data_IF_812011100430
#
_entry.id   IF_812011100430
#
_cell.length_a   1.000
_cell.length_b   1.000
_cell.length_c   1.000
_cell.angle_alpha   90.00
_cell.angle_beta   90.00
_cell.angle_gamma   90.00
#
_symmetry.space_group_name_H-M   'P 1'
#
loop_
_entity.id
_entity.type
_entity.pdbx_description
1 polymer ?
#
# COMPACT_ATOMS: atom_id res chain seq x y z
N UNK A 1 -10.14 -11.93 1.89
CA UNK A 1 -10.18 -11.98 -0.14
C UNK A 1 -8.80 -11.03 -0.76
N UNK A 2 -8.31 -11.45 -1.97
CA UNK A 2 -8.08 -11.16 -2.55
C UNK A 2 -9.03 -9.80 -3.83
N UNK A 3 -8.34 -9.05 -4.41
CA UNK A 3 -9.20 -8.01 -5.30
C UNK A 3 -9.60 -8.99 -6.34
N UNK A 4 -8.61 -9.90 -6.43
CA UNK A 4 -8.59 -10.38 -7.92
C UNK A 4 -9.53 -11.55 -7.67
N UNK A 5 -10.07 -12.24 -6.88
CA UNK A 5 -10.98 -12.88 -6.51
C UNK A 5 -12.95 -12.80 -6.26
N UNK A 6 -12.77 -11.68 -6.40
CA UNK A 6 -14.43 -11.10 -6.75
C UNK A 6 -14.19 -9.88 -8.20
N UNK A 7 -13.52 -9.46 -8.88
CA UNK A 7 -13.19 -8.48 -10.14
C UNK A 7 -14.10 -9.23 -11.03
N UNK A 8 -14.57 -9.44 -12.02
CA UNK A 8 -15.70 -9.46 -13.06
C UNK A 8 -14.94 -9.06 -14.00
N UNK A 9 -14.93 -7.71 -14.25
CA UNK A 9 -14.41 -6.95 -15.63
C UNK A 9 -13.73 -5.80 -15.20
N UNK A 10 -12.98 -4.54 -15.72
CA UNK A 10 -13.26 -3.70 -15.65
C UNK A 10 -13.35 -2.78 -17.19
N UNK A 11 -13.66 -1.63 -17.63
CA UNK A 11 -13.19 -0.67 -18.40
C UNK A 11 -12.52 0.27 -17.97
N UNK A 12 -11.88 0.57 -19.10
CA UNK A 12 -10.47 1.48 -19.20
C UNK A 12 -10.96 2.20 -20.71
N UNK A 13 -10.17 3.46 -20.80
CA UNK A 13 -9.66 4.27 -21.99
C UNK A 13 -8.36 3.87 -22.14
N UNK A 14 -7.76 4.27 -23.46
CA UNK A 14 -6.71 4.22 -24.14
C UNK A 14 -6.48 5.34 -24.07
N UNK A 15 -5.13 5.79 -24.60
CA UNK A 15 -4.13 7.23 -24.95
C UNK A 15 -5.17 8.05 -26.43
N UNK A 16 -5.98 6.98 -27.04
CA UNK A 16 -6.52 7.48 -28.27
C UNK A 16 -8.01 7.58 -27.52
N UNK A 17 -8.59 7.39 -26.75
CA UNK A 17 -10.08 7.82 -26.56
C UNK A 17 -10.75 6.45 -26.68
N UNK A 18 -10.32 5.16 -26.92
CA UNK A 18 -11.08 3.68 -27.44
C UNK A 18 -11.47 3.63 -26.09
N UNK A 19 -12.92 2.70 -25.77
CA UNK A 19 -13.22 2.31 -24.19
C UNK A 19 -12.91 1.02 -24.35
N UNK A 20 -12.40 0.24 -23.36
CA UNK A 20 -12.15 -0.89 -23.55
C UNK A 20 -12.65 -1.69 -22.67
N UNK A 21 -13.34 -2.89 -22.90
CA UNK A 21 -13.79 -3.94 -21.15
C UNK A 21 -12.98 -5.11 -21.22
N UNK A 22 -12.43 -5.00 -20.37
CA UNK A 22 -11.34 -5.81 -20.11
C UNK A 22 -11.66 -6.94 -18.60
N UNK A 23 -12.03 -8.12 -19.52
CA UNK A 23 -12.72 -9.31 -18.39
C UNK A 23 -11.02 -9.79 -17.34
N UNK A 24 -11.79 -9.81 -16.22
CA UNK A 24 -10.82 -10.69 -14.73
C UNK A 24 -10.04 -11.92 -15.25
N UNK A 25 -10.47 -12.25 -16.33
CA UNK A 25 -9.23 -13.74 -16.89
C UNK A 25 -8.63 -13.31 -17.81
N UNK A 26 -8.54 -12.07 -18.31
CA UNK A 26 -7.77 -11.57 -19.65
C UNK A 26 -6.36 -10.87 -18.75
N UNK A 27 -6.59 -10.86 -16.79
CA UNK A 27 -5.54 -10.33 -16.21
C UNK A 27 -4.65 -10.96 -15.56
N UNK A 28 -3.26 -10.92 -16.07
CA UNK A 28 -2.50 -11.20 -15.25
C UNK A 28 -2.10 -10.60 -14.12
N UNK A 29 -2.81 -10.79 -12.73
CA UNK A 29 -2.13 -10.53 -10.98
C UNK A 29 -0.87 -11.01 -10.76
N UNK A 30 -0.56 -9.92 -10.33
CA UNK A 30 0.71 -10.31 -9.57
C UNK A 30 1.30 -9.25 -8.19
N UNK A 31 2.37 -9.59 -7.62
CA UNK A 31 2.12 -8.67 -6.29
C UNK A 31 2.25 -7.45 -6.67
N UNK A 32 1.16 -6.73 -5.88
CA UNK A 32 0.90 -5.14 -6.21
C UNK A 32 1.35 -4.80 -7.32
N UNK A 33 0.37 -5.48 -8.23
CA UNK A 33 0.77 -5.04 -10.08
C UNK A 33 -0.21 -6.30 -10.43
N UNK A 34 -0.13 -5.43 -11.92
CA UNK A 34 -0.99 -6.52 -12.83
C UNK A 34 -0.33 -6.80 -14.67
N UNK A 35 -0.76 -6.95 -15.27
CA UNK A 35 0.27 -6.71 -16.50
C UNK A 35 -0.37 -6.12 -18.04
N UNK A 36 -1.60 -5.07 -17.54
CA UNK A 36 -2.33 -4.13 -18.13
C UNK A 36 -1.32 -3.21 -18.73
N UNK A 37 -1.14 -2.39 -19.87
CA UNK A 37 -0.92 -1.46 -20.26
C UNK A 37 -0.70 -0.26 -19.20
N UNK A 38 0.59 0.54 -18.37
CA UNK A 38 0.47 1.59 -17.76
C UNK A 38 -0.29 2.86 -18.55
N UNK A 39 -0.54 2.96 -19.53
CA UNK A 39 -0.89 3.69 -20.38
C UNK A 39 -2.54 4.16 -20.37
N UNK A 40 -3.24 2.75 -19.73
CA UNK A 40 -4.84 2.76 -19.15
C UNK A 40 -5.41 3.39 -18.62
N UNK A 41 -5.97 4.58 -18.68
CA UNK A 41 -6.87 5.13 -17.43
C UNK A 41 -8.39 4.20 -16.99
N UNK A 42 -8.11 3.49 -16.23
CA UNK A 42 -9.64 2.97 -15.46
C UNK A 42 -10.70 3.61 -14.85
N UNK A 43 -11.85 3.35 -15.77
CA UNK A 43 -13.40 4.12 -15.50
C UNK A 43 -14.14 3.61 -14.78
N UNK A 44 -14.29 2.22 -14.60
CA UNK A 44 -15.12 1.42 -13.28
C UNK A 44 -14.80 -0.49 -13.62
N UNK A 45 -15.17 -0.85 -12.71
CA UNK A 45 -14.80 -1.93 -12.36
C UNK A 45 -16.29 -2.65 -11.66
N UNK A 46 -16.60 -3.71 -12.29
CA UNK A 46 -17.59 -4.65 -11.92
C UNK A 46 -16.89 -6.21 -11.14
N UNK A 47 -17.87 -6.01 -10.11
CA UNK A 47 -17.56 -7.26 -8.73
C UNK A 47 -18.84 -8.40 -8.79
N UNK A 48 -17.72 -9.25 -8.39
CA UNK A 48 -19.49 -10.72 -8.00
C UNK A 48 -18.92 -10.36 -6.59
N UNK A 49 -20.74 -9.89 -6.04
CA UNK A 49 -20.91 -10.33 -4.44
C UNK A 49 -21.86 -11.34 -3.78
N UNK A 50 -21.79 -11.78 -2.51
CA UNK A 50 -22.58 -12.79 -2.14
C UNK A 50 -23.91 -12.08 -1.66
N UNK A 51 -24.79 -12.30 -1.49
CA UNK A 51 -26.08 -11.90 -0.60
C UNK A 51 -26.03 -12.04 0.68
N UNK A 52 -26.27 -11.77 1.22
CA UNK A 52 -25.64 -12.02 2.81
C UNK A 52 -26.96 -11.19 3.46
N UNK A 53 -27.26 -11.21 4.82
CA UNK A 53 -28.02 -10.30 5.84
C UNK A 53 -27.20 -9.08 5.81
N UNK A 54 -28.22 -7.92 5.97
CA UNK A 54 -27.14 -6.73 6.42
C UNK A 54 -26.61 -6.56 7.49
N UNK A 55 -27.12 -7.27 8.63
CA UNK A 55 -26.44 -7.40 9.89
C UNK A 55 -24.98 -7.90 9.84
N UNK A 56 -25.14 -9.23 9.15
CA UNK A 56 -23.85 -9.67 9.04
C UNK A 56 -22.34 -8.86 8.12
N UNK A 57 -23.56 -8.35 7.59
CA UNK A 57 -22.48 -7.14 6.10
C UNK A 57 -21.92 -6.39 7.28
N UNK A 58 -22.51 -5.55 7.94
CA UNK A 58 -22.08 -4.25 9.28
C UNK A 58 -21.21 -4.99 9.98
N UNK A 59 -21.68 -6.22 10.86
CA UNK A 59 -20.84 -6.83 11.73
C UNK A 59 -19.08 -6.78 10.85
N UNK A 60 -19.32 -7.05 9.71
CA UNK A 60 -18.40 -7.87 9.18
C UNK A 60 -17.72 -6.39 8.52
N UNK A 61 -17.82 -5.80 8.70
CA UNK A 61 -17.41 -3.84 8.28
C UNK A 61 -16.96 -3.54 9.63
N UNK A 62 -17.50 -3.43 10.31
CA UNK A 62 -17.07 -3.11 11.51
C UNK A 62 -16.06 -4.23 12.37
N UNK A 63 -15.82 -5.48 12.38
CA UNK A 63 -14.52 -5.92 12.86
C UNK A 63 -13.44 -5.74 11.97
N UNK A 64 -13.17 -5.42 10.65
CA UNK A 64 -12.67 -5.47 9.85
C UNK A 64 -12.09 -3.53 10.39
N UNK A 65 -13.12 -2.59 10.48
CA UNK A 65 -12.45 -1.44 10.87
C UNK A 65 -11.63 -1.48 12.32
N UNK A 66 -12.50 -2.16 13.43
CA UNK A 66 -11.73 -2.26 14.39
C UNK A 66 -10.11 -2.57 14.36
N UNK A 67 -9.96 -4.47 13.41
CA UNK A 67 -8.77 -4.64 13.34
C UNK A 67 -8.01 -4.03 12.89
N UNK A 68 -7.90 -2.80 11.63
CA UNK A 68 -7.39 -1.79 10.97
C UNK A 68 -6.84 -0.65 12.10
N UNK A 69 -7.96 0.19 12.88
CA UNK A 69 -7.91 0.68 13.79
C UNK A 69 -6.74 0.71 14.97
N UNK A 70 -6.52 -0.69 14.92
CA UNK A 70 -5.70 -1.50 16.39
C UNK A 70 -3.88 -1.47 15.65
N UNK A 71 -4.02 -1.86 14.25
CA UNK A 71 -2.91 -2.51 13.76
C UNK A 71 -2.46 -1.17 12.88
N UNK A 72 -2.88 -0.17 12.00
CA UNK A 72 -2.44 1.07 11.82
C UNK A 72 -3.05 2.21 11.97
N UNK A 73 -1.74 3.39 11.81
CA UNK A 73 -1.95 4.92 11.85
C UNK A 73 -3.21 5.15 11.06
N UNK A 74 -5.45 5.30 12.42
CA UNK A 74 -5.91 5.88 10.85
C UNK A 74 -6.29 7.03 11.46
N UNK A 75 -5.74 7.90 12.33
CA UNK A 75 -6.09 9.53 12.85
C UNK A 75 -5.28 10.02 12.49
N UNK A 76 -4.20 9.79 11.73
CA UNK A 76 -2.78 10.78 11.59
C UNK A 76 -2.64 11.13 9.87
N UNK A 77 -2.32 12.09 9.18
CA UNK A 77 -1.94 12.07 7.68
C UNK A 77 -0.89 10.97 7.54
N UNK A 78 -0.53 10.15 6.90
CA UNK A 78 -0.14 8.94 6.21
C UNK A 78 -0.46 8.70 4.67
N UNK A 79 0.86 8.23 4.05
CA UNK A 79 0.20 7.88 2.67
C UNK A 79 0.49 6.47 2.66
N UNK A 80 -0.01 5.26 4.06
CA UNK A 80 -0.07 4.41 3.75
C UNK A 80 1.02 3.49 4.21
N UNK A 81 1.09 2.63 3.96
CA UNK A 81 2.30 1.31 3.51
C UNK A 81 3.55 1.50 3.24
N UNK A 82 4.79 2.68 3.28
CA UNK A 82 5.41 3.50 2.48
C UNK A 82 6.46 1.90 1.58
N UNK A 83 6.26 0.86 2.14
CA UNK A 83 7.09 0.06 1.50
C UNK A 83 6.51 -1.57 1.12
N UNK A 84 6.76 -1.99 0.16
CA UNK A 84 6.30 -3.02 -0.69
C UNK A 84 7.01 -4.53 0.64
N UNK A 85 6.66 -5.39 0.83
CA UNK A 85 7.01 -6.47 1.40
C UNK A 85 8.09 -7.08 0.20
N UNK A 86 9.74 -7.03 0.40
CA UNK A 86 10.94 -8.21 -0.32
C UNK A 86 10.42 -9.43 -0.62
N UNK A 87 9.40 -9.90 -1.43
CA UNK A 87 8.76 -10.80 -1.38
C UNK A 87 9.83 -11.97 -1.82
N UNK A 88 10.42 -11.35 -3.29
CA UNK A 88 11.64 -12.06 -4.14
C UNK A 88 13.57 -12.14 -3.22
N UNK A 89 13.44 -11.60 -2.23
CA UNK A 89 14.55 -11.27 -1.64
C UNK A 89 14.80 -12.34 -0.28
N UNK A 90 13.35 -12.30 0.69
CA UNK A 90 13.10 -13.02 1.96
C UNK A 90 12.03 -13.62 2.13
N UNK A 91 11.77 -14.20 3.38
CA UNK A 91 10.22 -14.01 3.84
C UNK A 91 10.10 -13.28 4.42
N UNK A 92 10.93 -11.99 5.22
CA UNK A 92 10.82 -11.57 6.20
C UNK A 92 9.53 -10.82 5.80
N UNK A 93 8.98 -9.67 6.70
CA UNK A 93 7.90 -8.91 6.17
C UNK A 93 8.76 -7.66 6.23
N UNK A 94 8.32 -6.63 5.62
CA UNK A 94 9.31 -5.31 5.69
C UNK A 94 9.50 -4.35 6.94
N UNK A 95 7.92 -5.14 7.60
CA UNK A 95 8.30 -3.93 9.25
C UNK A 95 9.47 -4.89 10.48
N UNK A 96 9.12 -5.89 10.11
CA UNK A 96 10.25 -6.61 10.74
C UNK A 96 11.82 -6.08 10.28
N UNK A 97 11.91 -6.22 9.10
CA UNK A 97 13.18 -5.46 8.26
C UNK A 97 13.57 -3.56 9.00
N UNK A 98 12.61 -3.07 9.13
CA UNK A 98 12.47 -1.92 9.37
C UNK A 98 12.80 -1.42 11.29
N UNK A 99 12.10 -2.30 11.63
CA UNK A 99 11.98 -2.68 13.44
C UNK A 99 13.32 -3.23 13.86
N UNK A 100 14.48 -3.73 13.44
CA UNK A 100 15.36 -4.39 13.27
C UNK A 100 16.72 -3.34 13.12
N UNK A 101 16.67 -2.42 11.81
CA UNK A 101 17.67 -2.00 11.49
C UNK A 101 17.36 -0.41 11.54
N UNK A 102 16.00 0.02 12.19
CA UNK A 102 15.88 1.35 12.76
C UNK A 102 15.90 1.99 13.75
N UNK A 103 15.93 3.10 14.71
CA UNK A 103 15.37 3.00 15.78
C UNK A 103 14.12 3.82 15.22
N UNK A 104 13.10 3.55 16.07
CA UNK A 104 11.27 4.05 15.48
C UNK A 104 11.11 5.58 15.97
N UNK A 105 12.15 5.96 16.76
CA UNK A 105 12.01 6.81 17.10
C UNK A 105 12.48 8.32 16.12
N UNK A 106 13.00 7.66 14.93
CA UNK A 106 13.61 8.37 14.02
C UNK A 106 12.68 9.64 12.68
N UNK A 107 12.99 10.81 13.11
CA UNK A 107 12.34 11.99 12.77
C UNK A 107 13.28 12.53 11.53
N UNK A 108 12.45 13.88 10.80
CA UNK A 108 13.09 14.20 9.97
C UNK A 108 12.01 15.46 9.70
N UNK A 109 12.02 16.45 10.68
CA UNK A 109 11.39 17.72 10.77
C UNK A 109 9.89 17.22 11.44
N UNK A 110 8.88 17.37 10.90
CA UNK A 110 7.22 16.39 11.71
C UNK A 110 7.09 15.36 10.28
N UNK A 111 8.08 14.12 9.83
CA UNK A 111 8.05 13.43 8.79
C UNK A 111 8.63 12.47 10.48
N UNK A 112 7.85 11.34 10.57
CA UNK A 112 8.23 10.29 11.44
C UNK A 112 7.91 9.00 11.55
N UNK A 113 8.26 7.83 11.96
CA UNK A 113 7.72 6.36 11.84
C UNK A 113 6.38 6.41 13.06
N UNK A 114 5.38 5.61 12.47
CA UNK A 114 4.45 5.69 13.48
C UNK A 114 4.82 4.51 14.57
N UNK A 115 4.47 4.65 15.63
CA UNK A 115 4.73 3.81 16.68
C UNK A 115 3.42 2.95 16.56
N UNK A 116 2.65 2.58 15.84
CA UNK A 116 1.60 1.76 15.67
C UNK A 116 2.32 0.77 14.90
N UNK A 117 2.66 1.16 13.44
CA UNK A 117 2.93 0.26 12.42
C UNK A 117 4.74 0.59 11.79
N UNK A 118 5.58 0.17 11.62
CA UNK A 118 6.88 1.19 11.60
C UNK A 118 6.75 1.33 9.85
N UNK A 119 6.26 0.65 9.29
CA UNK A 119 5.70 0.90 7.63
C UNK A 119 5.07 1.60 7.57
N UNK A 120 4.23 2.36 8.21
CA UNK A 120 3.61 4.14 7.99
C UNK A 120 4.38 5.17 8.51
N UNK A 121 4.87 6.09 7.63
CA UNK A 121 5.29 6.95 8.01
C UNK A 121 4.33 7.92 7.72
N UNK A 122 4.41 8.67 9.14
CA UNK A 122 2.92 9.51 9.38
C UNK A 122 3.74 11.10 9.46
N UNK A 123 3.04 12.26 9.25
CA UNK A 123 3.12 13.73 9.57
C UNK A 123 2.49 14.04 10.34
N UNK A 124 3.25 14.63 11.74
CA UNK A 124 2.13 14.99 12.63
C UNK A 124 1.67 16.09 12.61
N UNK A 125 2.68 17.06 11.98
CA UNK A 125 1.96 18.40 11.81
C UNK A 125 2.18 18.99 10.40
N UNK A 126 3.46 19.68 9.85
CA UNK A 126 3.49 20.39 8.79
C UNK A 126 5.20 20.03 8.23
N UNK A 127 5.34 18.77 8.02
CA UNK A 127 6.07 17.96 7.57
C UNK A 127 6.24 18.04 6.04
N UNK A 128 7.44 18.57 5.33
CA UNK A 128 7.57 18.84 3.75
C UNK A 128 7.79 17.72 3.09
N UNK A 129 7.74 17.74 2.34
CA UNK A 129 8.43 16.85 0.72
C UNK A 129 9.35 16.38 1.31
N UNK A 130 10.16 17.59 1.47
CA UNK A 130 11.77 16.98 1.48
C UNK A 130 11.78 16.71 3.26
N UNK A 131 11.45 16.80 3.95
CA UNK A 131 11.33 15.43 5.68
C UNK A 131 10.43 13.99 4.93
N UNK A 132 9.67 14.06 4.94
CA UNK A 132 9.10 12.96 4.16
C UNK A 132 10.30 11.86 3.77
N UNK A 133 10.93 12.65 2.60
CA UNK A 133 11.75 11.63 0.93
C UNK A 133 12.52 11.50 2.11
N UNK A 134 13.75 12.62 2.81
CA UNK A 134 14.76 11.83 3.78
C UNK A 134 14.40 10.73 4.70
N UNK A 135 13.08 10.80 5.26
CA UNK A 135 12.76 9.61 6.11
C UNK A 135 13.05 8.11 5.44
N UNK A 136 12.44 8.42 4.25
CA UNK A 136 12.30 7.74 3.06
C UNK A 136 13.30 6.64 2.90
N UNK A 137 14.16 7.50 2.60
CA UNK A 137 15.82 7.57 1.91
C UNK A 137 16.67 6.68 2.83
N UNK A 138 16.61 7.36 4.06
CA UNK A 138 17.28 6.89 5.46
C UNK A 138 17.19 5.40 5.99
N UNK A 139 15.49 5.32 6.18
CA UNK A 139 15.09 4.15 5.94
C UNK A 139 15.26 3.23 5.22
N UNK A 140 15.35 3.34 3.84
CA UNK A 140 15.96 2.25 2.52
C UNK A 140 17.79 2.02 3.08
N UNK A 141 18.35 2.79 3.21
CA UNK A 141 19.89 2.77 3.38
C UNK A 141 20.21 2.00 4.68
N UNK A 142 19.78 2.24 5.72
CA UNK A 142 19.31 1.80 6.73
C UNK A 142 19.46 0.12 7.01
N UNK A 143 18.05 -0.17 6.02
CA UNK A 143 17.56 -1.49 5.44
C UNK A 143 18.85 -2.04 5.08
N UNK A 144 19.21 -1.92 3.99
CA UNK A 144 20.09 -2.28 3.34
C UNK A 144 21.58 -2.39 3.34
N UNK A 145 21.85 -1.27 4.09
CA UNK A 145 23.08 -1.70 5.29
C UNK A 145 23.07 -2.72 6.47
N UNK A 146 21.97 -2.90 6.73
CA UNK A 146 21.97 -3.75 8.14
C UNK A 146 21.51 -5.30 7.24
N UNK A 147 21.03 -5.55 6.46
CA UNK A 147 20.28 -6.65 6.16
C UNK A 147 21.07 -6.99 4.90
N UNK A 148 21.20 -6.52 3.68
CA UNK A 148 21.61 -6.53 2.16
C UNK A 148 20.46 -6.42 1.43
N UNK A 149 19.00 -6.44 1.88
CA UNK A 149 17.91 -6.18 1.30
C UNK A 149 17.69 -4.94 0.79
N UNK A 150 17.50 -5.13 -0.30
CA UNK A 150 16.50 -3.65 -1.13
C UNK A 150 15.30 -3.45 -0.71
N UNK A 151 14.89 -2.62 -0.53
CA UNK A 151 13.54 -2.50 0.12
C UNK A 151 12.93 -1.13 -1.28
N UNK A 152 11.59 -1.59 -1.60
CA UNK A 152 10.92 -0.63 -2.66
C UNK A 152 9.73 -0.13 -2.11
N UNK A 153 9.33 1.29 -2.13
CA UNK A 153 8.54 2.36 -1.88
C UNK A 153 7.44 1.59 -2.57
N UNK A 154 5.97 1.71 -1.83
CA UNK A 154 5.11 0.95 -2.47
C UNK A 154 3.96 2.17 -2.96
N UNK A 155 4.37 3.38 -2.09
CA UNK A 155 3.80 4.88 -2.25
C UNK A 155 4.32 5.43 -3.41
N UNK A 156 3.73 5.73 -4.61
CA UNK A 156 4.19 6.80 -5.29
C UNK A 156 4.75 7.91 -5.15
N UNK A 157 6.02 8.73 -5.51
CA UNK A 157 6.23 9.92 -5.09
C UNK A 157 6.29 11.22 -6.32
N UNK A 158 5.28 11.72 -6.48
CA UNK A 158 5.25 12.54 -7.74
C UNK A 158 6.59 13.35 -7.12
N UNK A 159 6.84 13.96 -9.01
CA UNK A 159 7.94 15.10 -9.09
C UNK A 159 7.40 16.41 -9.09
#
# INVERSE_FOLDING_TARGET
>A
REFQNILLSIQAVDRNGKILTIPSSKIKFKYRGNDLDRDLIFLSASFRGEVQEKQIVQNNINSLKNKKDHSQPTKIKTGGSTFKNPINQTKEKVWELIKKSVPLDTKFGDAEISQKHCNFFVNRNNATFRDMKNLIDFVKQKVKSKTGIDIETEIEIIK
#
